data_IF_995818716307
#
_entry.id   IF_995818716307
#
_cell.length_a   1.000
_cell.length_b   1.000
_cell.length_c   1.000
_cell.angle_alpha   90.00
_cell.angle_beta   90.00
_cell.angle_gamma   90.00
#
_symmetry.space_group_name_H-M   'P 1'
#
loop_
_entity.id
_entity.type
_entity.pdbx_description
1 polymer ?
#
# COMPACT_ATOMS: atom_id res chain seq x y z
N UNK A 1 3.80 -0.55 -23.51
CA UNK A 1 4.11 -1.40 -22.54
C UNK A 1 3.17 -2.38 -21.21
N UNK A 2 2.64 -3.25 -21.07
CA UNK A 2 1.66 -3.53 -20.57
C UNK A 2 2.07 -4.26 -19.67
N UNK A 3 2.10 -3.18 -18.52
CA UNK A 3 2.51 -3.83 -16.84
C UNK A 3 2.30 -5.01 -16.50
N UNK A 4 2.94 -6.48 -16.85
CA UNK A 4 2.43 -7.15 -15.70
C UNK A 4 2.91 -7.32 -14.64
N UNK A 5 1.82 -7.52 -13.61
CA UNK A 5 1.53 -8.08 -12.59
C UNK A 5 2.16 -8.95 -12.47
N UNK A 6 3.49 -9.08 -11.62
CA UNK A 6 4.57 -10.04 -11.69
C UNK A 6 3.62 -10.88 -10.85
N UNK A 7 2.71 -12.21 -11.57
CA UNK A 7 2.93 -13.36 -10.69
C UNK A 7 4.07 -14.00 -10.27
N UNK A 8 4.11 -13.79 -8.69
CA UNK A 8 5.62 -14.17 -8.32
C UNK A 8 6.17 -15.12 -8.66
N UNK A 9 7.12 -15.46 -9.08
CA UNK A 9 8.16 -16.58 -8.56
C UNK A 9 8.30 -16.01 -7.87
N UNK A 10 8.71 -16.84 -6.31
CA UNK A 10 7.83 -16.31 -4.58
C UNK A 10 9.62 -15.62 -4.34
N UNK A 11 8.97 -14.31 -4.85
CA UNK A 11 9.89 -13.00 -4.37
C UNK A 11 10.17 -13.53 -2.78
N UNK A 12 11.47 -14.11 -2.46
CA UNK A 12 12.10 -14.27 -1.04
C UNK A 12 12.36 -13.33 -0.55
N UNK A 13 12.04 -11.56 -0.47
CA UNK A 13 12.00 -10.80 0.36
C UNK A 13 12.50 -11.18 1.41
N UNK A 14 11.69 -11.50 2.39
CA UNK A 14 11.71 -12.18 3.66
C UNK A 14 11.39 -13.10 4.26
N UNK A 15 12.46 -14.44 4.70
CA UNK A 15 12.29 -15.54 4.37
C UNK A 15 11.47 -15.72 6.09
N UNK A 16 11.43 -16.75 6.60
CA UNK A 16 10.51 -16.70 8.06
C UNK A 16 11.29 -16.47 9.25
N UNK A 17 13.10 -16.62 8.83
CA UNK A 17 13.83 -15.95 10.29
C UNK A 17 13.90 -13.95 10.04
N UNK A 18 14.03 -13.74 8.86
CA UNK A 18 13.51 -12.27 8.90
C UNK A 18 12.47 -11.55 9.50
N UNK A 19 11.29 -12.44 8.98
CA UNK A 19 10.22 -12.27 9.36
C UNK A 19 9.92 -12.08 11.53
N UNK A 20 10.19 -13.91 12.13
CA UNK A 20 10.70 -13.47 13.17
C UNK A 20 11.78 -12.30 13.91
N UNK A 21 12.76 -11.95 13.49
CA UNK A 21 13.39 -11.04 13.31
C UNK A 21 13.10 -9.37 13.31
N UNK A 22 12.56 -8.82 12.73
CA UNK A 22 11.27 -8.11 12.26
C UNK A 22 10.39 -7.68 13.44
N UNK A 23 9.31 -8.35 13.73
CA UNK A 23 8.36 -8.37 14.96
C UNK A 23 9.39 -8.38 16.23
N UNK A 24 10.42 -9.09 16.45
CA UNK A 24 11.25 -8.88 17.83
C UNK A 24 11.94 -8.04 18.27
N UNK A 25 12.29 -6.98 16.93
CA UNK A 25 13.18 -5.73 16.58
C UNK A 25 12.31 -5.09 17.16
N UNK A 26 10.66 -4.73 17.01
CA UNK A 26 9.39 -3.97 16.98
C UNK A 26 9.77 -4.25 18.70
N UNK A 27 9.21 -5.33 19.38
CA UNK A 27 9.02 -5.45 20.90
C UNK A 27 10.17 -4.98 21.41
N UNK A 28 11.35 -5.52 21.04
CA UNK A 28 12.30 -4.71 21.63
C UNK A 28 12.51 -3.33 21.86
N UNK A 29 12.33 -2.33 20.65
CA UNK A 29 12.21 -0.80 20.58
C UNK A 29 11.23 -0.40 21.27
N UNK A 30 9.99 -1.32 22.21
CA UNK A 30 9.20 -0.84 23.17
C UNK A 30 7.40 -1.29 22.69
N UNK A 31 8.06 -1.48 21.29
CA UNK A 31 6.75 -2.32 20.75
C UNK A 31 5.48 -1.65 19.86
N UNK A 32 4.41 -1.14 20.00
CA UNK A 32 3.81 -0.52 19.19
C UNK A 32 2.60 0.44 19.85
N UNK A 33 2.87 1.52 19.36
CA UNK A 33 2.09 2.71 19.29
C UNK A 33 0.55 2.94 18.27
N UNK A 34 -0.58 3.92 18.90
CA UNK A 34 -1.40 4.07 18.23
C UNK A 34 -0.68 4.82 17.26
N UNK A 35 -1.16 4.96 15.64
CA UNK A 35 -1.31 6.00 14.93
C UNK A 35 -2.15 7.08 14.67
N UNK A 36 -2.24 8.41 15.05
CA UNK A 36 -2.44 9.48 14.74
C UNK A 36 -4.26 9.20 13.78
N UNK A 37 -5.12 9.23 14.53
CA UNK A 37 -6.16 9.17 13.59
C UNK A 37 -6.94 8.30 13.10
N UNK A 38 -5.86 7.02 13.34
CA UNK A 38 -6.28 5.45 12.68
C UNK A 38 -6.12 4.37 14.26
N UNK A 39 -7.50 4.45 14.70
CA UNK A 39 -7.95 3.76 15.62
C UNK A 39 -7.58 2.28 16.06
N UNK A 40 -7.31 1.86 14.83
CA UNK A 40 -7.07 0.15 14.60
C UNK A 40 -5.46 0.20 13.52
N UNK A 41 -4.57 1.38 13.46
CA UNK A 41 -3.30 0.97 12.80
C UNK A 41 -2.72 1.39 14.04
N UNK A 42 -1.91 0.65 14.17
CA UNK A 42 -0.47 0.63 14.86
C UNK A 42 0.57 0.74 14.51
N UNK A 43 1.52 1.30 15.03
CA UNK A 43 2.88 1.79 14.26
C UNK A 43 4.23 1.37 15.35
N UNK A 44 5.17 0.88 15.15
CA UNK A 44 6.13 1.02 16.11
C UNK A 44 6.61 2.18 16.81
N UNK A 45 6.90 2.17 18.18
CA UNK A 45 6.76 3.28 18.74
C UNK A 45 8.34 4.09 18.46
N UNK A 46 7.73 5.18 19.11
CA UNK A 46 9.65 6.25 19.05
C UNK A 46 10.49 5.42 18.88
N UNK A 47 11.46 5.98 17.41
CA UNK A 47 13.26 5.13 17.76
C UNK A 47 13.19 4.44 17.02
N UNK A 48 12.05 3.64 15.97
CA UNK A 48 11.76 2.82 14.97
C UNK A 48 12.66 3.07 13.77
N UNK A 49 12.99 4.25 13.45
CA UNK A 49 13.38 4.93 12.53
C UNK A 49 14.47 5.23 12.65
N UNK A 50 15.19 5.19 13.69
CA UNK A 50 16.37 5.90 14.10
C UNK A 50 17.00 4.31 13.91
N UNK A 51 16.39 3.05 15.01
CA UNK A 51 16.80 1.92 15.34
C UNK A 51 17.36 1.29 13.84
N UNK A 52 16.09 1.01 12.99
CA UNK A 52 16.00 0.23 11.83
C UNK A 52 17.37 1.38 10.50
N UNK A 53 17.17 2.30 10.68
CA UNK A 53 18.79 2.95 9.99
C UNK A 53 20.08 2.21 10.49
N UNK A 54 20.08 1.57 11.61
CA UNK A 54 20.95 1.22 12.26
C UNK A 54 21.45 -0.40 12.18
N UNK A 55 20.27 -0.88 11.75
CA UNK A 55 19.90 -1.91 11.88
C UNK A 55 20.92 -3.06 10.35
N UNK A 56 21.88 -4.21 10.88
CA UNK A 56 22.35 -4.74 9.35
C UNK A 56 21.22 -5.93 8.91
N UNK A 57 20.34 -6.23 9.56
CA UNK A 57 19.04 -6.61 8.67
C UNK A 57 18.12 -6.02 7.80
N UNK A 58 18.17 -5.05 8.44
CA UNK A 58 17.20 -4.02 7.85
C UNK A 58 17.71 -3.54 6.24
N UNK A 59 19.34 -2.85 5.94
CA UNK A 59 20.13 -2.55 5.29
C UNK A 59 20.04 -3.97 4.36
N UNK A 60 20.00 -5.08 4.92
CA UNK A 60 19.99 -6.07 3.73
C UNK A 60 18.60 -6.27 3.08
N UNK A 61 17.66 -6.16 3.73
CA UNK A 61 16.45 -6.00 3.42
C UNK A 61 16.43 -4.51 2.14
N UNK A 62 16.23 -3.56 2.48
CA UNK A 62 16.38 -2.43 1.79
C UNK A 62 17.35 -2.72 0.16
N UNK A 63 18.26 -3.58 0.30
CA UNK A 63 19.36 -4.15 -0.59
C UNK A 63 18.74 -4.93 -1.37
N UNK A 64 18.15 -5.89 -1.42
CA UNK A 64 16.89 -6.88 -1.63
C UNK A 64 16.19 -6.37 -2.48
N UNK A 65 15.14 -4.81 -1.64
CA UNK A 65 14.35 -4.66 -2.55
C UNK A 65 14.83 -3.49 -3.79
N UNK A 66 15.97 -2.80 -3.29
CA UNK A 66 16.56 -2.41 -4.25
C UNK A 66 16.85 -3.32 -5.58
N UNK A 67 17.46 -4.26 -5.29
CA UNK A 67 17.94 -5.18 -6.29
C UNK A 67 16.75 -5.91 -7.33
N UNK A 68 15.29 -6.01 -6.50
CA UNK A 68 14.65 -6.10 -7.33
C UNK A 68 14.21 -5.12 -8.33
N UNK A 69 13.68 -4.12 -7.52
CA UNK A 69 13.38 -2.59 -8.61
C UNK A 69 14.19 -1.75 -9.35
N UNK A 70 15.37 -2.07 -9.24
CA UNK A 70 16.62 -1.79 -9.83
C UNK A 70 16.80 0.21 -9.34
N UNK A 71 16.29 0.08 -8.33
CA UNK A 71 16.80 1.21 -7.84
C UNK A 71 17.60 1.39 -6.93
N UNK A 72 18.72 1.70 -6.31
CA UNK A 72 19.32 2.32 -5.36
C UNK A 72 19.08 2.39 -3.83
N UNK A 73 19.52 2.03 -2.88
CA UNK A 73 18.92 2.70 -1.31
C UNK A 73 19.55 4.32 -1.47
N UNK A 74 19.23 5.10 -1.10
CA UNK A 74 19.36 6.64 -0.57
C UNK A 74 18.86 7.26 0.30
N UNK A 75 19.34 8.76 0.53
CA UNK A 75 18.62 9.41 1.91
C UNK A 75 17.40 9.45 1.25
N UNK A 76 17.19 10.06 0.38
CA UNK A 76 15.80 10.64 -0.40
C UNK A 76 14.38 9.90 -0.38
N UNK A 77 14.36 8.65 0.61
CA UNK A 77 13.11 7.89 0.58
C UNK A 77 13.15 7.93 1.88
N UNK A 78 11.67 6.81 1.75
CA UNK A 78 11.25 6.72 3.19
C UNK A 78 12.04 5.14 3.73
N UNK A 79 12.37 4.71 4.91
CA UNK A 79 12.93 3.75 5.33
C UNK A 79 11.86 2.85 5.31
N UNK A 80 11.98 1.18 5.08
CA UNK A 80 10.45 0.74 5.36
C UNK A 80 10.20 0.48 6.48
N UNK A 81 8.37 0.70 6.43
CA UNK A 81 7.80 0.95 7.03
C UNK A 81 7.03 -0.44 7.89
N UNK A 82 6.96 -0.43 9.04
CA UNK A 82 5.92 -1.82 9.21
C UNK A 82 4.78 -1.29 10.24
N UNK A 83 3.52 -1.66 10.14
CA UNK A 83 2.35 -1.68 10.29
C UNK A 83 1.68 -2.59 10.95
N UNK A 84 1.35 -2.49 12.17
CA UNK A 84 0.07 -3.60 12.57
C UNK A 84 -1.43 -3.11 12.44
N UNK A 85 -2.16 -3.65 11.41
CA UNK A 85 -4.04 -3.78 11.60
C UNK A 85 -4.38 -4.14 12.29
N UNK A 86 -5.54 -3.87 13.32
CA UNK A 86 -6.47 -4.64 13.65
C UNK A 86 -7.79 -5.15 13.33
N UNK A 87 -8.55 -5.48 13.33
CA UNK A 87 -10.17 -5.92 13.15
C UNK A 87 -10.97 -4.92 13.38
N UNK A 88 -11.54 -4.40 12.29
CA UNK A 88 -12.86 -3.84 12.69
C UNK A 88 -14.10 -4.72 12.48
N UNK A 89 -14.13 -5.69 12.84
CA UNK A 89 -15.38 -6.62 12.94
C UNK A 89 -16.08 -6.59 10.89
N UNK A 90 -17.22 -7.37 10.86
CA UNK A 90 -17.83 -7.43 10.08
C UNK A 90 -18.76 -6.55 8.91
N UNK A 91 -18.96 -5.50 9.84
CA UNK A 91 -19.58 -4.43 9.85
C UNK A 91 -18.91 -2.93 9.75
N UNK A 92 -19.74 -2.41 8.87
CA UNK A 92 -20.81 -2.99 7.40
C UNK A 92 -20.53 -3.34 6.44
N UNK A 93 -21.25 -3.91 5.50
CA UNK A 93 -21.60 -4.71 4.16
C UNK A 93 -20.30 -5.84 4.48
N UNK A 94 -20.38 -6.87 5.62
CA UNK A 94 -19.73 -7.84 5.95
C UNK A 94 -18.74 -7.64 5.74
N UNK A 95 -18.00 -6.41 6.40
CA UNK A 95 -16.44 -6.60 6.68
C UNK A 95 -15.96 -6.21 4.94
N UNK A 96 -16.38 -6.24 3.94
CA UNK A 96 -15.97 -5.75 2.71
C UNK A 96 -15.70 -4.34 2.13
N UNK A 97 -15.13 -3.71 3.19
CA UNK A 97 -14.55 -2.48 2.75
C UNK A 97 -13.03 -2.13 2.85
N UNK A 98 -12.69 -0.97 2.58
CA UNK A 98 -11.34 -0.19 2.83
C UNK A 98 -11.11 1.18 4.05
N UNK A 99 -11.02 0.67 5.36
CA UNK A 99 -11.59 1.70 6.21
C UNK A 99 -10.77 3.25 5.77
N UNK A 100 -9.66 2.95 5.29
CA UNK A 100 -8.54 4.07 4.78
C UNK A 100 -9.33 4.88 3.72
N UNK A 101 -10.40 4.35 2.75
CA UNK A 101 -10.21 4.54 1.21
C UNK A 101 -9.63 4.10 0.25
N UNK A 102 -9.60 4.75 -0.70
CA UNK A 102 -8.66 4.33 -1.91
C UNK A 102 -7.72 5.66 -2.08
N UNK A 103 -6.69 5.11 -2.33
CA UNK A 103 -5.28 5.98 -2.99
C UNK A 103 -4.77 4.83 -3.86
N UNK A 104 -3.25 6.39 -4.27
CA UNK A 104 -2.60 5.75 -5.25
C UNK A 104 -1.24 6.23 -4.26
N UNK A 105 -0.33 5.42 -4.45
CA UNK A 105 1.40 5.45 -3.39
C UNK A 105 1.88 6.59 -3.42
N UNK A 106 1.50 7.06 -4.67
CA UNK A 106 2.51 7.97 -4.87
C UNK A 106 1.58 9.75 -4.42
N UNK A 107 0.83 9.60 -3.98
CA UNK A 107 0.07 10.74 -3.29
C UNK A 107 1.20 11.44 -2.79
N UNK A 108 0.94 13.36 -2.82
CA UNK A 108 1.92 13.83 -1.95
C UNK A 108 3.29 13.62 -2.92
N UNK A 109 4.01 12.47 -3.32
CA UNK A 109 5.15 11.33 -2.98
C UNK A 109 5.56 10.98 -4.46
N UNK A 110 5.37 12.09 -5.68
CA UNK A 110 5.04 11.82 -7.38
C UNK A 110 6.12 10.89 -7.75
N UNK A 111 7.15 10.82 -7.10
CA UNK A 111 8.26 10.11 -7.64
C UNK A 111 8.67 8.93 -6.68
N UNK A 112 7.59 8.40 -6.06
CA UNK A 112 7.55 6.91 -5.68
C UNK A 112 7.49 6.34 -6.99
N UNK A 113 8.01 5.26 -7.53
CA UNK A 113 7.82 4.43 -8.96
C UNK A 113 7.59 2.93 -8.30
N UNK A 114 7.98 2.23 -7.37
CA UNK A 114 7.37 1.05 -6.71
C UNK A 114 7.18 0.99 -5.33
N UNK A 115 5.85 0.09 -4.67
CA UNK A 115 5.50 -0.11 -3.59
C UNK A 115 5.70 -1.76 -3.49
N UNK A 116 6.26 -2.05 -2.58
CA UNK A 116 6.70 -3.56 -2.16
C UNK A 116 5.48 -3.51 -0.63
N UNK A 117 4.69 -5.01 -0.64
CA UNK A 117 4.33 -5.00 0.34
C UNK A 117 4.61 -6.40 0.78
N UNK A 118 5.12 -6.44 2.00
CA UNK A 118 5.40 -7.95 2.52
C UNK A 118 4.48 -8.21 3.87
N UNK A 119 3.12 -9.42 3.46
CA UNK A 119 2.94 -9.81 4.67
C UNK A 119 3.39 -10.43 6.49
N UNK A 120 3.92 -9.93 6.90
CA UNK A 120 4.35 -10.55 8.19
C UNK A 120 3.95 -11.57 8.95
N UNK A 121 2.45 -11.08 9.37
CA UNK A 121 1.20 -11.90 9.89
C UNK A 121 -0.12 -11.64 9.21
N UNK A 122 -0.41 -12.80 9.05
CA UNK A 122 -1.94 -12.63 8.69
C UNK A 122 -3.10 -12.69 9.24
N UNK A 123 -4.60 -12.05 9.06
CA UNK A 123 -5.40 -11.86 9.70
C UNK A 123 -6.46 -13.50 9.55
N UNK A 124 -7.06 -13.82 10.21
CA UNK A 124 -8.16 -14.57 9.97
C UNK A 124 -8.47 -14.67 9.07
N UNK A 125 -9.17 -13.90 9.00
CA UNK A 125 -10.43 -13.13 7.65
C UNK A 125 -10.07 -11.71 7.32
N UNK A 126 -10.30 -11.40 6.18
CA UNK A 126 -10.44 -10.00 5.52
C UNK A 126 -9.01 -9.50 5.01
N UNK A 127 -8.38 -8.65 5.24
CA UNK A 127 -6.77 -7.54 4.84
C UNK A 127 -6.84 -7.98 3.47
N UNK A 128 -7.38 -8.31 2.17
CA UNK A 128 -6.94 -8.09 1.63
C UNK A 128 -6.22 -6.63 0.63
N UNK A 129 -5.37 -7.01 -0.29
CA UNK A 129 -5.16 -5.74 -1.01
C UNK A 129 -5.78 -5.83 -2.09
N UNK A 130 -6.38 -4.91 -2.29
CA UNK A 130 -7.50 -4.18 -4.28
C UNK A 130 -6.95 -3.21 -5.10
N UNK A 131 -6.93 -3.50 -6.17
CA UNK A 131 -6.17 -2.78 -7.33
C UNK A 131 -7.86 -3.03 -8.06
N UNK A 132 -9.12 -2.11 -7.85
CA UNK A 132 -10.09 -2.19 -8.91
C UNK A 132 -9.84 -1.39 -10.09
N UNK A 133 -8.88 -0.81 -10.61
CA UNK A 133 -8.87 -0.56 -12.48
C UNK A 133 -7.79 -1.74 -12.97
N UNK A 134 -7.34 -2.04 -11.91
CA UNK A 134 -6.36 -3.17 -12.75
C UNK A 134 -7.01 -4.50 -13.43
N UNK A 135 -6.00 -4.61 -14.30
CA UNK A 135 -7.02 -6.02 -14.73
C UNK A 135 -7.26 -6.17 -16.29
N UNK A 136 -8.08 -6.73 -16.76
CA UNK A 136 -8.99 -6.47 -17.65
C UNK A 136 -10.32 -5.89 -18.03
N UNK A 137 -10.83 -4.82 -18.50
CA UNK A 137 -12.14 -4.45 -18.11
C UNK A 137 -12.99 -4.94 -18.10
N UNK A 138 -14.15 -4.71 -18.20
CA UNK A 138 -15.59 -5.67 -18.81
C UNK A 138 -15.35 -4.88 -20.30
N UNK A 139 -15.89 -5.60 -20.90
CA UNK A 139 -15.99 -5.36 -22.52
C UNK A 139 -16.98 -4.39 -22.55
N UNK A 140 -18.42 -4.81 -21.95
CA UNK A 140 -19.68 -4.08 -22.61
C UNK A 140 -20.20 -4.27 -21.43
N UNK A 141 -21.68 -3.81 -22.00
CA UNK A 141 -22.92 -4.08 -20.82
C UNK A 141 -22.70 -2.91 -19.52
N UNK A 142 -23.93 -3.39 -18.57
CA UNK A 142 -23.89 -2.01 -17.50
C UNK A 142 -22.36 -2.40 -16.43
N UNK A 143 -21.68 -3.80 -16.58
CA UNK A 143 -20.17 -3.25 -15.25
C UNK A 143 -19.39 -2.56 -16.05
N UNK A 144 -19.30 -2.38 -17.73
CA UNK A 144 -18.36 -1.61 -18.55
C UNK A 144 -18.36 0.16 -18.36
N UNK A 145 -19.90 0.31 -18.24
CA UNK A 145 -20.28 1.49 -17.93
C UNK A 145 -20.22 1.98 -16.14
N UNK A 146 -20.02 0.99 -15.62
CA UNK A 146 -19.57 1.69 -14.24
C UNK A 146 -18.43 1.10 -13.64
N UNK A 147 -17.36 0.94 -14.70
CA UNK A 147 -15.85 1.06 -14.86
C UNK A 147 -15.60 1.56 -15.38
N UNK A 148 -16.07 2.67 -16.88
CA UNK A 148 -15.86 3.41 -16.66
C UNK A 148 -16.07 5.22 -16.05
N UNK A 149 -17.26 4.83 -15.82
CA UNK A 149 -17.69 6.21 -14.36
C UNK A 149 -16.53 6.14 -13.12
N UNK A 150 -16.65 4.89 -12.58
CA UNK A 150 -15.33 4.83 -11.63
C UNK A 150 -14.10 5.43 -11.85
N UNK A 151 -13.27 4.73 -13.32
CA UNK A 151 -12.46 4.82 -13.60
C UNK A 151 -12.02 6.87 -13.86
N UNK A 152 -13.21 7.63 -14.85
CA UNK A 152 -13.36 8.82 -14.82
C UNK A 152 -13.40 9.47 -13.08
N UNK A 153 -14.21 9.15 -12.33
CA UNK A 153 -14.15 9.62 -11.13
C UNK A 153 -12.48 9.42 -10.43
N UNK A 154 -12.29 8.43 -10.53
CA UNK A 154 -10.69 8.57 -9.36
C UNK A 154 -9.97 9.51 -10.63
N UNK A 155 -9.70 9.75 -11.54
CA UNK A 155 -8.92 10.31 -12.86
C UNK A 155 -9.19 11.95 -11.93
N UNK A 156 -10.24 12.17 -11.96
CA UNK A 156 -10.31 13.40 -11.95
C UNK A 156 -9.93 14.11 -10.37
N UNK A 157 -9.86 13.04 -9.00
CA UNK A 157 -9.15 13.04 -8.12
C UNK A 157 -7.62 12.77 -8.19
N UNK A 158 -7.47 12.25 -9.39
CA UNK A 158 -5.98 12.00 -9.94
C UNK A 158 -5.08 13.47 -9.76
N UNK A 159 -5.02 14.35 -8.79
CA UNK A 159 -3.96 15.48 -8.52
C UNK A 159 -2.50 15.30 -9.23
N UNK A 160 -2.32 16.90 -10.04
CA UNK A 160 -1.17 17.32 -10.32
C UNK A 160 -0.48 17.98 -9.64
N UNK A 161 0.99 18.05 -10.17
CA UNK A 161 1.48 19.47 -9.14
C UNK A 161 0.61 20.87 -8.69
N UNK A 162 -0.22 21.26 -8.97
CA UNK A 162 -1.58 21.72 -8.94
C UNK A 162 -2.38 21.84 -7.99
N UNK A 163 -2.37 20.77 -7.38
CA UNK A 163 -3.58 20.34 -6.21
C UNK A 163 -2.32 19.23 -5.36
N UNK A 164 -1.41 19.17 -5.54
CA UNK A 164 -0.07 19.12 -4.11
C UNK A 164 0.06 17.47 -4.64
N UNK A 165 -0.21 16.84 -5.84
CA UNK A 165 -0.56 15.84 -6.09
C UNK A 165 -1.06 14.86 -5.25
N UNK A 166 -2.43 15.48 -4.85
CA UNK A 166 -3.20 15.03 -3.84
C UNK A 166 -4.35 13.40 -4.53
N UNK A 167 -3.88 12.14 -3.76
CA UNK A 167 -4.63 11.00 -4.49
C UNK A 167 -4.48 10.48 -3.78
N UNK A 168 -5.55 10.62 -2.83
CA UNK A 168 -6.91 10.00 -2.20
C UNK A 168 -8.56 10.60 -2.95
N UNK A 169 -8.99 9.31 -1.93
CA UNK A 169 -10.68 8.79 -1.87
C UNK A 169 -10.71 8.29 -1.06
N UNK A 170 -11.93 9.22 -0.29
CA UNK A 170 -12.40 8.16 1.27
C UNK A 170 -14.03 8.16 0.34
N UNK A 171 -14.12 7.33 1.36
CA UNK A 171 -15.86 7.22 0.90
C UNK A 171 -16.43 6.63 2.64
N UNK A 172 -17.76 7.46 2.97
CA UNK A 172 -18.29 6.83 3.93
C UNK A 172 -19.06 5.81 3.97
N UNK A 173 -18.42 4.81 4.68
CA UNK A 173 -18.55 3.53 4.41
C UNK A 173 -20.18 3.17 4.92
N UNK A 174 -20.97 3.52 5.20
CA UNK A 174 -22.23 3.70 5.93
C UNK A 174 -23.34 4.51 4.93
N UNK A 175 -22.74 5.30 3.85
CA UNK A 175 -23.16 5.98 2.67
C UNK A 175 -23.56 5.15 1.64
N UNK A 176 -24.61 5.47 0.89
CA UNK A 176 -24.53 4.58 0.10
C UNK A 176 -24.08 5.50 -1.50
N UNK A 177 -23.18 5.30 -2.07
CA UNK A 177 -22.10 5.76 -2.88
C UNK A 177 -22.43 4.78 -4.07
N UNK A 178 -22.43 5.04 -5.33
CA UNK A 178 -22.73 4.45 -6.43
C UNK A 178 -21.40 3.40 -7.04
N UNK A 179 -20.30 3.87 -6.29
CA UNK A 179 -18.90 2.93 -6.16
C UNK A 179 -18.34 1.92 -4.85
N UNK A 180 -19.23 2.23 -4.03
CA UNK A 180 -19.50 1.71 -3.30
C UNK A 180 -19.30 -0.18 -3.48
N UNK A 181 -20.36 -0.66 -4.11
CA UNK A 181 -20.59 -2.00 -4.40
C UNK A 181 -19.69 -2.17 -5.42
N UNK A 182 -18.88 -1.52 -6.55
CA UNK A 182 -17.03 -2.37 -6.84
C UNK A 182 -16.25 -1.63 -5.88
N UNK A 183 -16.26 -1.32 -4.88
CA UNK A 183 -15.38 -1.49 -3.89
C UNK A 183 -15.60 -2.72 -2.97
N UNK A 184 -16.69 -2.54 -2.95
CA UNK A 184 -17.34 -4.16 -2.33
C UNK A 184 -17.05 -5.41 -2.74
N UNK A 185 -17.02 -5.44 -4.16
CA UNK A 185 -16.97 -6.55 -5.17
C UNK A 185 -15.34 -6.54 -5.45
N UNK A 186 -14.84 -5.25 -4.85
CA UNK A 186 -12.85 -5.82 -5.15
C UNK A 186 -12.54 -6.32 -3.99
N UNK A 187 -13.17 -6.12 -2.31
CA UNK A 187 -12.55 -7.01 -1.38
C UNK A 187 -13.31 -7.67 -1.30
N UNK A 188 -14.28 -8.61 -1.94
CA UNK A 188 -14.36 -9.77 -2.00
C UNK A 188 -13.75 -10.51 -3.20
N UNK A 189 -13.01 -9.72 -3.91
CA UNK A 189 -11.62 -10.41 -5.36
C UNK A 189 -12.81 -10.51 -6.73
N UNK A 190 -14.06 -10.06 -6.51
CA UNK A 190 -14.77 -10.53 -7.86
C UNK A 190 -14.93 -9.40 -8.75
N UNK A 191 -14.26 -8.21 -8.31
CA UNK A 191 -13.74 -6.98 -9.15
C UNK A 191 -12.63 -6.34 -9.44
N UNK A 192 -11.73 -6.34 -10.42
CA UNK A 192 -10.72 -5.81 -10.84
C UNK A 192 -9.32 -6.61 -10.52
N UNK A 193 -8.34 -6.10 -9.44
CA UNK A 193 -7.54 -7.71 -9.24
C UNK A 193 -7.21 -7.33 -7.31
N UNK A 194 -7.80 -8.46 -7.07
CA UNK A 194 -7.19 -8.48 -5.49
C UNK A 194 -5.97 -9.50 -5.08
N UNK A 195 -5.12 -9.15 -3.98
CA UNK A 195 -4.23 -10.38 -3.08
C UNK A 195 -4.56 -10.59 -2.23
N UNK A 196 -5.20 -11.49 -1.71
CA UNK A 196 -4.93 -12.08 -0.71
C UNK A 196 -4.29 -13.37 0.11
N UNK A 197 -2.83 -12.34 0.93
CA UNK A 197 -1.20 -13.42 1.42
C UNK A 197 -2.38 -14.80 2.13
N UNK A 198 -1.86 -15.54 1.70
CA UNK A 198 -2.09 -17.05 1.63
C UNK A 198 -1.04 -17.74 3.15
N UNK A 199 0.41 -17.20 3.25
CA UNK A 199 1.04 -17.64 4.13
C UNK A 199 1.66 -16.11 4.29
N UNK A 200 2.10 -16.15 5.63
CA UNK A 200 3.35 -15.66 6.01
C UNK A 200 4.73 -15.32 5.27
N UNK A 201 5.33 -13.86 5.08
CA UNK A 201 5.78 -14.13 4.01
C UNK A 201 5.31 -13.76 2.72
N UNK A 202 4.53 -13.72 1.99
CA UNK A 202 3.94 -13.32 0.80
C UNK A 202 4.26 -11.96 0.71
N UNK A 203 4.11 -11.42 -1.00
CA UNK A 203 4.62 -10.16 -0.83
C UNK A 203 4.09 -9.66 -2.15
N UNK A 204 3.40 -8.71 -2.64
CA UNK A 204 3.38 -8.00 -3.77
C UNK A 204 4.55 -6.80 -4.21
N UNK A 205 4.84 -6.94 -5.01
CA UNK A 205 5.28 -5.44 -6.01
C UNK A 205 4.35 -5.45 -6.71
N UNK A 206 4.31 -3.87 -7.17
CA UNK A 206 3.66 -3.07 -8.28
C UNK A 206 3.75 -1.50 -8.72
N UNK A 207 3.77 -1.47 -9.60
CA UNK A 207 3.98 0.36 -9.80
C UNK A 207 3.43 1.09 -9.15
N UNK A 208 4.01 2.13 -8.79
CA UNK A 208 3.46 3.09 -7.97
C UNK A 208 4.03 5.01 -8.41
N UNK A 209 4.27 4.57 -9.69
CA UNK A 209 4.73 5.70 -10.39
C UNK A 209 3.35 6.42 -10.79
N UNK A 210 3.52 8.25 -10.97
CA UNK A 210 2.27 9.11 -10.69
C UNK A 210 1.45 8.65 -12.04
N UNK A 211 2.11 8.20 -13.33
CA UNK A 211 0.95 8.01 -14.51
C UNK A 211 0.01 7.28 -14.80
N UNK A 212 -0.10 6.28 -13.56
CA UNK A 212 -0.82 4.99 -14.14
C UNK A 212 -2.40 5.05 -12.93
N UNK A 213 -3.44 4.91 -13.76
CA UNK A 213 -4.39 4.97 -12.77
C UNK A 213 -4.83 3.73 -12.60
N UNK A 214 -4.22 2.48 -12.94
CA UNK A 214 -4.43 1.15 -12.83
C UNK A 214 -3.96 0.45 -11.29
N UNK A 215 -3.29 1.58 -10.73
CA UNK A 215 -2.57 1.42 -9.03
C UNK A 215 -3.03 2.19 -7.99
N UNK A 216 -4.04 2.56 -8.65
CA UNK A 216 -5.67 3.07 -7.17
C UNK A 216 -5.35 1.70 -6.39
N UNK A 217 -5.17 1.74 -5.41
CA UNK A 217 -5.11 0.61 -3.84
C UNK A 217 -5.99 0.60 -3.15
N UNK A 218 -6.26 -0.16 -2.22
CA UNK A 218 -6.21 -0.10 -0.88
C UNK A 218 -6.24 -1.18 0.11
N UNK A 219 -6.12 -1.16 0.94
CA UNK A 219 -6.41 -2.10 2.10
C UNK A 219 -7.61 -2.55 2.48
N UNK A 220 -8.47 -3.58 2.05
CA UNK A 220 -9.33 -3.92 3.28
C UNK A 220 -9.48 -4.04 4.03
N UNK A 221 -10.85 -4.22 4.89
CA UNK A 221 -11.07 -4.38 6.30
C UNK A 221 -10.07 -5.71 7.09
N UNK A 222 -9.92 -5.58 7.95
CA UNK A 222 -9.74 -7.02 9.00
C UNK A 222 -10.67 -7.51 9.48
N UNK A 223 -11.35 -8.43 9.00
CA UNK A 223 -12.72 -9.08 9.61
C UNK A 223 -12.54 -9.36 11.31
N UNK A 224 -11.09 -10.46 10.59
CA UNK A 224 -10.64 -11.32 12.61
C UNK A 224 -9.03 -11.11 12.09
N UNK A 225 -9.18 -11.28 13.63
CA UNK A 225 -7.54 -11.08 14.43
C UNK A 225 -6.56 -9.97 13.78
N UNK A 226 -5.49 -10.26 12.91
CA UNK A 226 -4.54 -8.48 13.18
C UNK A 226 -3.66 -9.10 11.79
N UNK A 227 -3.48 -8.03 10.69
CA UNK A 227 -2.63 -8.39 9.89
C UNK A 227 -1.44 -7.43 10.17
N UNK A 228 -0.13 -8.02 9.83
CA UNK A 228 1.40 -7.31 10.28
C UNK A 228 1.74 -7.25 8.88
N UNK A 229 2.14 -6.08 8.53
CA UNK A 229 2.33 -5.54 7.24
C UNK A 229 4.22 -5.06 6.96
N UNK A 230 4.81 -5.34 5.84
CA UNK A 230 6.07 -4.69 5.92
C UNK A 230 5.84 -3.73 4.60
N UNK A 231 5.35 -2.79 4.82
CA UNK A 231 5.51 -1.65 3.08
C UNK A 231 7.10 -0.64 3.05
N UNK A 232 7.99 -0.63 1.65
CA UNK A 232 8.55 -0.30 0.93
C UNK A 232 7.92 0.33 -0.06
N UNK A 233 8.29 1.79 0.29
CA UNK A 233 8.03 2.80 -1.11
C UNK A 233 9.43 3.28 -1.70
N UNK A 234 9.69 2.76 -2.99
CA UNK A 234 10.94 2.73 -3.61
C UNK A 234 10.85 4.52 -4.55
N UNK A 235 11.52 5.53 -4.44
CA UNK A 235 11.35 6.33 -4.85
C UNK A 235 12.63 6.27 -6.10
N UNK A 236 12.41 7.22 -6.95
CA UNK A 236 13.94 7.61 -7.86
C UNK A 236 14.34 8.48 -7.28
N UNK A 237 16.14 8.25 -7.32
CA UNK A 237 16.66 9.26 -6.62
C UNK A 237 16.50 10.63 -7.21
N UNK A 238 17.20 11.97 -6.85
CA UNK A 238 17.24 13.50 -7.30
C UNK A 238 18.00 13.22 -8.29
N UNK A 239 18.71 12.94 -8.60
CA UNK A 239 19.35 13.22 -10.70
C UNK A 239 18.46 12.37 -10.88
N UNK A 240 17.03 11.90 -10.75
CA UNK A 240 16.68 10.91 -12.30
C UNK A 240 14.95 11.55 -11.67
N UNK A 241 14.75 12.58 -10.81
CA UNK A 241 13.86 13.21 -10.89
C UNK A 241 13.68 13.87 -12.10
N UNK A 242 12.31 14.32 -13.15
CA UNK A 242 12.14 15.52 -13.92
C UNK A 242 12.51 16.75 -13.12
N UNK A 243 13.07 17.61 -13.94
CA UNK A 243 13.09 19.26 -13.72
C UNK A 243 11.71 19.58 -13.63
N UNK A 244 11.13 19.21 -14.41
CA UNK A 244 9.33 20.05 -14.69
C UNK A 244 8.46 19.08 -13.57
N UNK A 245 8.61 18.30 -12.68
CA UNK A 245 8.04 18.11 -11.28
C UNK A 245 8.48 18.57 -10.05
N UNK A 246 7.63 19.81 -9.59
CA UNK A 246 8.40 20.21 -8.41
C UNK A 246 8.45 19.71 -7.25
N UNK A 247 10.10 19.68 -6.74
CA UNK A 247 10.24 18.52 -5.76
C UNK A 247 9.43 19.17 -4.41
N UNK A 248 8.21 18.79 -3.68
CA UNK A 248 7.90 19.31 -2.57
C UNK A 248 9.09 18.61 -1.67
N UNK A 249 9.87 19.98 -0.43
CA UNK A 249 10.71 19.84 0.35
C UNK A 249 10.77 17.88 0.57
N UNK A 250 11.62 17.48 0.72
CA UNK A 250 12.26 16.00 1.34
C UNK A 250 11.79 16.72 2.85
N UNK A 251 10.45 15.69 3.01
CA UNK A 251 10.26 16.12 4.71
C UNK A 251 10.64 14.32 4.58
N UNK A 252 11.33 13.17 5.11
CA UNK A 252 11.11 12.44 5.69
C UNK A 252 9.94 11.71 6.27
N UNK A 253 9.06 11.24 5.94
CA UNK A 253 7.65 10.75 6.98
C UNK A 253 8.31 10.17 7.98
N UNK A 254 8.37 11.01 9.49
CA UNK A 254 8.42 11.19 10.67
C UNK A 254 7.02 11.74 11.03
N UNK A 255 6.47 10.54 10.71
CA UNK A 255 4.82 11.56 11.82
C UNK A 255 5.30 12.47 12.81
N UNK A 256 4.39 13.90 12.64
CA UNK A 256 4.20 15.05 13.45
C UNK A 256 3.37 14.85 14.08
#
# INVERSE_FOLDING_TARGET
MVGRFLVPRQMAIACHSHRRYLLQFIDHLGGWGSSDGMDQVELPVEGYVAGARRDPIVARLEERIANHTGIPVHPHEDILSIFRVSSHGDSPRGGFFPPFGLHHDSHERPHRAWTLMVYLQLPDSGGRRIFPLAGRPPKDGEPAERHRQFMAALQDLFGGAERNFSRRAFFDVHAEHPFMDLIEESCRGEYGVSFLPMEPGAAILYPSHSRSLRTWTAGCNVIKGTQIVLQKFKEYPLERRGQDEPIPPYQPFVEQ
#
